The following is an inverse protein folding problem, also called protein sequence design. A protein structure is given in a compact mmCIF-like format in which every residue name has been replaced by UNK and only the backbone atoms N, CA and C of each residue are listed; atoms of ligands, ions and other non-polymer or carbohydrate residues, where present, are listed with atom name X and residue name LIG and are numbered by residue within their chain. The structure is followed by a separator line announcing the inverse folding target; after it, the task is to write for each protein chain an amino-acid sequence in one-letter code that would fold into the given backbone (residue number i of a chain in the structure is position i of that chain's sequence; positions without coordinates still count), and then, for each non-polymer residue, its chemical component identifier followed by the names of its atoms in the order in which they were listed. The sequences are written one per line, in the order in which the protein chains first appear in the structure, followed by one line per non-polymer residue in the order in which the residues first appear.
data_IF_693211319385
#
_entry.id   IF_693211319385
#
_cell.length_a   1.000
_cell.length_b   1.000
_cell.length_c   1.000
_cell.angle_alpha   90.00
_cell.angle_beta   90.00
_cell.angle_gamma   90.00
#
_symmetry.space_group_name_H-M   'P 1'
#
loop_
_entity.id
_entity.type
_entity.pdbx_description
1 polymer ?
#
# COMPACT_ATOMS: atom_id res chain seq x y z
N UNK A 1 26.26 33.69 17.30
CA UNK A 1 24.85 33.76 15.71
C UNK A 1 23.96 32.02 15.74
N UNK A 2 22.59 32.53 16.12
CA UNK A 2 21.74 31.98 16.07
C UNK A 2 21.51 31.07 14.57
N UNK A 3 21.58 29.89 14.57
CA UNK A 3 20.70 29.18 13.52
C UNK A 3 19.68 28.85 13.52
N UNK A 4 18.71 29.33 12.76
CA UNK A 4 17.36 29.20 12.26
C UNK A 4 16.42 27.61 12.05
N UNK A 5 15.87 26.75 12.63
CA UNK A 5 15.49 25.70 12.15
C UNK A 5 14.47 25.77 11.11
N UNK A 6 14.91 25.24 9.88
CA UNK A 6 14.48 25.25 8.60
C UNK A 6 13.13 23.98 9.15
N UNK A 7 11.82 24.65 8.41
CA UNK A 7 10.58 23.75 8.42
C UNK A 7 10.07 22.72 7.65
N UNK A 8 9.49 21.99 8.39
CA UNK A 8 9.38 20.79 7.14
C UNK A 8 8.81 21.06 6.07
N UNK A 9 9.37 20.81 4.64
CA UNK A 9 8.01 21.07 3.89
C UNK A 9 7.07 20.17 3.61
N UNK A 10 5.96 20.94 3.69
CA UNK A 10 4.99 20.13 3.65
C UNK A 10 4.65 19.48 2.32
N UNK A 11 4.75 17.58 2.17
CA UNK A 11 5.00 16.61 0.86
C UNK A 11 3.29 17.09 0.49
N UNK A 12 3.51 17.51 -0.60
CA UNK A 12 1.76 17.52 -1.36
C UNK A 12 1.61 16.47 -1.82
N UNK A 13 0.40 15.29 -1.19
CA UNK A 13 0.36 14.17 -1.56
C UNK A 13 -0.37 13.84 -3.09
N UNK A 14 -0.07 14.88 -4.07
CA UNK A 14 -0.53 15.12 -5.11
C UNK A 14 0.91 14.78 -6.56
N UNK A 15 1.99 14.85 -5.83
CA UNK A 15 2.94 14.27 -6.78
C UNK A 15 3.15 13.21 -7.03
N UNK A 16 2.50 12.18 -6.27
CA UNK A 16 2.40 10.52 -6.40
C UNK A 16 1.19 10.13 -7.76
N UNK A 17 -0.30 11.17 -7.84
CA UNK A 17 -0.79 10.40 -8.64
C UNK A 17 -0.77 10.82 -10.40
N UNK A 18 0.77 10.94 -10.69
CA UNK A 18 1.06 10.75 -12.11
C UNK A 18 1.08 9.54 -12.03
N UNK A 19 -0.03 8.62 -11.89
CA UNK A 19 0.05 7.28 -12.59
C UNK A 19 1.35 6.83 -13.49
N UNK A 20 2.07 6.17 -12.53
CA UNK A 20 3.38 5.22 -13.44
C UNK A 20 2.80 4.02 -14.82
N UNK A 21 3.78 4.65 -15.96
CA UNK A 21 3.41 3.43 -16.93
C UNK A 21 4.10 2.15 -16.64
N UNK A 22 4.24 2.00 -15.79
CA UNK A 22 4.79 0.58 -15.42
C UNK A 22 3.47 -0.48 -15.51
N UNK A 23 3.98 -0.88 -16.79
CA UNK A 23 3.40 -2.03 -16.81
C UNK A 23 4.00 -3.36 -16.40
N UNK A 24 3.77 -4.72 -15.91
CA UNK A 24 4.14 -6.05 -16.01
C UNK A 24 4.82 -6.40 -16.92
N UNK A 25 4.59 -5.74 -18.15
CA UNK A 25 5.31 -6.23 -19.53
C UNK A 25 5.59 -4.66 -20.46
N UNK A 26 6.71 -4.58 -20.66
CA UNK A 26 6.83 -3.06 -21.84
C UNK A 26 7.30 -3.66 -23.05
N UNK A 27 6.41 -3.87 -24.03
CA UNK A 27 6.97 -4.13 -25.48
C UNK A 27 6.10 -5.43 -26.47
N UNK A 28 5.69 -6.22 -25.72
CA UNK A 28 5.01 -7.07 -26.95
C UNK A 28 3.90 -8.27 -25.96
N UNK A 29 3.47 -8.99 -26.43
CA UNK A 29 2.39 -10.39 -26.50
C UNK A 29 3.39 -11.37 -25.32
N UNK A 30 2.88 -11.51 -24.09
CA UNK A 30 3.72 -12.79 -23.54
C UNK A 30 3.74 -13.56 -24.43
N UNK A 31 5.11 -14.23 -24.77
CA UNK A 31 5.26 -15.37 -25.54
C UNK A 31 5.17 -16.53 -24.46
N UNK A 32 4.40 -17.89 -24.50
CA UNK A 32 4.40 -19.10 -24.27
C UNK A 32 6.11 -18.89 -23.31
N UNK A 33 6.23 -19.18 -22.22
CA UNK A 33 7.07 -19.20 -21.58
C UNK A 33 8.25 -20.68 -21.59
N UNK A 34 9.61 -20.51 -21.58
CA UNK A 34 10.37 -22.25 -21.85
C UNK A 34 10.43 -22.99 -20.64
N UNK A 35 9.67 -24.17 -20.44
CA UNK A 35 10.30 -25.09 -19.07
C UNK A 35 11.20 -24.59 -18.40
N UNK A 36 11.99 -23.94 -18.53
CA UNK A 36 13.26 -23.72 -17.59
C UNK A 36 13.41 -22.01 -17.08
N UNK A 37 12.09 -21.18 -17.37
CA UNK A 37 12.14 -20.01 -16.92
C UNK A 37 10.81 -19.91 -15.89
N UNK A 38 10.97 -19.79 -14.82
CA UNK A 38 10.46 -19.37 -13.72
C UNK A 38 11.06 -18.27 -13.43
N UNK A 39 10.90 -17.30 -13.62
CA UNK A 39 11.02 -15.88 -12.91
C UNK A 39 9.81 -15.66 -12.13
N UNK A 40 10.26 -16.05 -10.34
CA UNK A 40 9.20 -15.79 -9.84
C UNK A 40 8.61 -14.61 -9.21
N UNK A 41 9.36 -13.30 -9.46
CA UNK A 41 9.09 -11.81 -9.25
C UNK A 41 8.05 -11.57 -10.24
N UNK A 42 8.07 -11.18 -11.19
CA UNK A 42 6.58 -11.10 -12.22
C UNK A 42 5.33 -11.92 -12.07
N UNK A 43 5.68 -12.97 -11.16
CA UNK A 43 4.05 -13.87 -11.87
C UNK A 43 3.44 -13.04 -10.47
N UNK A 44 4.02 -12.26 -9.57
CA UNK A 44 3.53 -12.46 -8.12
C UNK A 44 2.50 -11.05 -8.04
N UNK A 45 2.78 -10.18 -9.08
CA UNK A 45 2.42 -8.96 -9.45
C UNK A 45 0.99 -9.40 -10.07
N UNK A 46 0.97 -9.74 -11.08
CA UNK A 46 -0.35 -10.50 -11.46
C UNK A 46 -1.04 -10.82 -10.38
N UNK A 47 -2.54 -10.14 -10.98
CA UNK A 47 -3.88 -10.26 -9.60
C UNK A 47 -4.20 -11.58 -10.75
N UNK A 48 -4.13 -12.67 -9.84
CA UNK A 48 -4.34 -13.93 -10.53
C UNK A 48 -6.01 -14.10 -11.31
N UNK A 49 -6.91 -13.00 -11.06
CA UNK A 49 -8.08 -13.46 -10.84
C UNK A 49 -8.72 -12.38 -12.19
N UNK A 50 -7.73 -11.69 -12.02
CA UNK A 50 -8.36 -10.48 -13.01
C UNK A 50 -9.30 -9.72 -12.39
N UNK A 51 -9.75 -9.53 -11.22
CA UNK A 51 -10.84 -8.54 -10.48
C UNK A 51 -10.34 -7.20 -10.00
N UNK A 52 -10.12 -6.47 -10.13
CA UNK A 52 -10.04 -5.12 -9.51
C UNK A 52 -10.21 -4.95 -7.76
N UNK A 53 -9.08 -5.05 -7.36
CA UNK A 53 -8.79 -4.69 -6.12
C UNK A 53 -9.28 -6.02 -5.39
N UNK A 54 -8.13 -6.92 -4.35
CA UNK A 54 -8.54 -7.94 -3.97
C UNK A 54 -9.88 -7.70 -2.86
N UNK A 55 -10.32 -8.60 -2.86
CA UNK A 55 -12.12 -8.76 -2.74
C UNK A 55 -11.76 -8.33 -1.08
N UNK A 56 -10.75 -8.79 -0.08
CA UNK A 56 -10.28 -7.64 1.01
C UNK A 56 -10.48 -6.69 1.50
N UNK A 57 -9.34 -6.13 0.54
CA UNK A 57 -9.88 -4.17 0.14
C UNK A 57 -11.04 -3.61 0.03
N UNK A 58 -12.10 -4.13 -0.45
CA UNK A 58 -13.22 -3.62 -0.70
C UNK A 58 -14.16 -4.20 0.90
N UNK A 59 -13.70 -5.24 1.39
CA UNK A 59 -14.72 -5.58 2.28
C UNK A 59 -13.72 -4.70 3.40
N UNK A 60 -12.55 -4.21 3.58
CA UNK A 60 -12.20 -3.76 4.31
C UNK A 60 -12.65 -2.08 4.60
N UNK A 61 -12.85 -1.52 3.15
CA UNK A 61 -13.18 -0.39 3.28
C UNK A 61 -14.86 0.06 3.61
N UNK A 62 -15.92 -1.30 3.16
CA UNK A 62 -17.37 -1.25 3.50
C UNK A 62 -17.16 -1.71 5.61
N UNK A 63 -15.71 -1.73 5.62
CA UNK A 63 -16.15 -2.03 7.54
C UNK A 63 -16.10 -1.27 8.09
N UNK A 64 -14.99 -0.27 7.40
CA UNK A 64 -14.72 1.32 7.98
C UNK A 64 -15.93 2.30 7.97
N UNK A 65 -16.41 2.25 6.55
CA UNK A 65 -17.73 3.04 6.30
C UNK A 65 -18.90 2.99 7.21
N UNK A 66 -18.88 1.51 8.00
CA UNK A 66 -20.14 0.99 8.38
C UNK A 66 -19.72 1.63 10.21
N UNK A 67 -18.56 1.76 9.82
CA UNK A 67 -17.84 2.20 11.31
C UNK A 67 -17.81 0.70 12.68
N UNK A 68 -17.22 -0.39 11.99
CA UNK A 68 -16.85 -1.37 12.16
C UNK A 68 -15.47 -1.18 12.96
N UNK A 69 -14.84 -1.44 14.76
CA UNK A 69 -13.67 -1.51 15.15
C UNK A 69 -13.66 -2.61 15.98
N UNK A 70 -12.22 -2.34 14.98
CA UNK A 70 -11.59 -3.77 15.96
C UNK A 70 -12.03 -3.97 17.57
N UNK A 71 -12.09 -5.26 17.57
CA UNK A 71 -12.29 -6.27 18.87
C UNK A 71 -11.22 -6.41 19.59
N UNK A 72 -10.01 -6.32 18.98
CA UNK A 72 -8.58 -6.55 19.63
C UNK A 72 -8.11 -5.57 20.88
N UNK A 73 -6.99 -6.33 21.48
CA UNK A 73 -6.64 -5.14 22.33
C UNK A 73 -5.83 -4.12 21.97
N UNK A 74 -5.28 -4.29 20.33
CA UNK A 74 -4.57 -3.57 19.69
C UNK A 74 -4.85 -1.77 19.86
N UNK A 75 -5.71 -1.71 19.30
CA UNK A 75 -6.52 -0.01 19.52
C UNK A 75 -6.39 0.33 21.26
N UNK A 76 -6.87 -0.35 22.24
CA UNK A 76 -6.26 -0.13 23.40
C UNK A 76 -5.03 0.43 23.96
N UNK A 77 -3.92 -0.79 23.79
CA UNK A 77 -2.42 -0.62 23.73
C UNK A 77 -1.62 -0.10 23.26
N UNK A 78 -2.19 0.49 21.37
CA UNK A 78 -1.67 1.61 20.87
C UNK A 78 -2.34 3.23 21.66
N UNK A 79 -3.49 3.58 22.22
CA UNK A 79 -3.84 4.56 22.82
C UNK A 79 -2.66 4.78 24.23
N UNK A 80 -3.07 3.55 24.77
CA UNK A 80 -1.87 3.99 26.19
C UNK A 80 -0.58 4.13 25.77
N UNK A 81 -0.17 3.92 24.89
CA UNK A 81 1.25 3.73 24.39
C UNK A 81 1.72 5.18 23.95
N UNK A 82 0.63 5.65 22.63
CA UNK A 82 1.09 6.77 22.63
C UNK A 82 0.35 8.24 23.63
N UNK A 83 -0.35 8.17 24.29
CA UNK A 83 -0.63 9.08 25.19
C UNK A 83 0.05 9.42 26.65
N UNK A 84 0.55 7.74 26.72
CA UNK A 84 1.51 7.97 28.16
C UNK A 84 2.53 7.65 28.33
N UNK A 85 3.01 6.98 27.38
CA UNK A 85 4.50 6.06 27.52
C UNK A 85 5.65 7.07 26.46
N UNK A 86 5.15 7.35 25.17
CA UNK A 86 5.47 8.10 24.43
C UNK A 86 6.49 9.34 24.39
N UNK A 87 7.56 9.40 24.91
CA UNK A 87 8.54 10.75 25.44
C UNK A 87 7.89 12.09 24.43
#
# INVERSE_FOLDING_TARGET
MARKPKAPAKTDPAKDAVGGKTKVEQGGESAPRLPHERDQSSDSQQNQDGSGAPRVGRQALEDVERGVVDTDRGPVTDRVYNDQLKP
#
